data_IF_961882129061
#
_entry.id   IF_961882129061
#
_cell.length_a   1.000
_cell.length_b   1.000
_cell.length_c   1.000
_cell.angle_alpha   90.00
_cell.angle_beta   90.00
_cell.angle_gamma   90.00
#
_symmetry.space_group_name_H-M   'P 1'
#
loop_
_entity.id
_entity.type
_entity.pdbx_description
1 polymer ?
#
# COMPACT_ATOMS: atom_id res chain seq x y z
N UNK A 1 16.39 37.82 -10.31
CA UNK A 1 14.81 37.46 -10.71
C UNK A 1 14.18 36.11 -9.60
N UNK A 2 14.03 36.56 -8.27
CA UNK A 2 14.59 34.77 -7.05
C UNK A 2 13.01 34.83 -7.15
N UNK A 3 12.69 33.87 -7.86
CA UNK A 3 11.21 33.06 -7.52
C UNK A 3 10.88 32.38 -6.18
N UNK A 4 9.60 33.17 -5.65
CA UNK A 4 9.18 32.65 -4.19
C UNK A 4 8.75 30.96 -4.15
N UNK A 5 9.88 30.30 -3.04
CA UNK A 5 9.75 29.27 -2.81
C UNK A 5 8.37 29.09 -2.27
N UNK A 6 7.37 27.90 -3.20
CA UNK A 6 6.40 27.68 -2.98
C UNK A 6 6.35 27.27 -1.72
N UNK A 7 5.27 28.17 -0.70
CA UNK A 7 4.30 27.51 1.08
C UNK A 7 3.17 26.36 0.36
N UNK A 8 3.78 25.89 -0.20
CA UNK A 8 2.44 25.00 -0.57
C UNK A 8 2.67 23.45 0.10
N UNK A 9 1.73 22.84 -0.04
CA UNK A 9 1.46 21.65 0.44
C UNK A 9 1.79 20.62 -0.92
N UNK A 10 2.94 19.83 -0.22
CA UNK A 10 3.38 18.55 -1.18
C UNK A 10 3.32 17.39 -0.97
N UNK A 11 2.82 16.11 -2.12
CA UNK A 11 2.87 14.91 -2.00
C UNK A 11 3.63 14.30 -3.14
N UNK A 12 4.16 13.45 -2.10
CA UNK A 12 5.12 12.31 -2.58
C UNK A 12 4.71 10.95 -2.79
N UNK A 13 4.63 10.15 -4.30
CA UNK A 13 4.19 9.34 -4.06
C UNK A 13 5.23 7.91 -4.44
N UNK A 14 5.21 6.76 -3.84
CA UNK A 14 6.07 5.86 -4.18
C UNK A 14 5.15 4.48 -4.24
N UNK A 15 5.33 3.65 -5.26
CA UNK A 15 5.09 2.13 -5.60
C UNK A 15 5.71 1.18 -5.76
N UNK A 16 5.61 -0.04 -5.10
CA UNK A 16 6.51 -1.19 -5.37
C UNK A 16 5.07 -2.11 -5.39
N UNK A 17 5.00 -3.43 -6.50
CA UNK A 17 4.58 -4.16 -6.61
C UNK A 17 4.94 -5.57 -7.03
N UNK A 18 5.07 -6.55 -6.89
CA UNK A 18 5.30 -7.87 -7.56
C UNK A 18 4.21 -8.80 -7.85
N UNK A 19 3.85 -9.60 -8.70
CA UNK A 19 2.70 -10.55 -9.22
C UNK A 19 3.88 -12.12 -9.31
N UNK A 20 3.30 -12.45 -9.49
CA UNK A 20 4.05 -14.24 -9.53
C UNK A 20 2.76 -15.32 -9.53
N UNK A 21 3.37 -16.68 -10.80
CA UNK A 21 2.12 -17.18 -11.06
C UNK A 21 2.91 -18.76 -11.06
N UNK A 22 2.05 -20.08 -10.86
CA UNK A 22 3.21 -21.35 -10.70
C UNK A 22 2.74 -21.66 -11.81
N UNK A 23 3.24 -21.78 -12.81
CA UNK A 23 2.87 -22.30 -13.96
C UNK A 23 2.36 -23.36 -14.38
N UNK A 24 2.44 -24.79 -13.52
CA UNK A 24 2.29 -25.72 -13.61
C UNK A 24 0.42 -25.66 -12.89
N UNK A 25 0.60 -24.93 -11.95
CA UNK A 25 -1.21 -24.82 -10.94
C UNK A 25 -1.09 -22.46 -11.00
N UNK A 26 -1.70 -22.24 -12.21
CA UNK A 26 -2.03 -20.79 -12.08
C UNK A 26 -3.21 -20.71 -10.75
N UNK A 27 -3.91 -20.97 -10.23
CA UNK A 27 -4.38 -20.88 -9.11
C UNK A 27 -3.97 -20.86 -7.94
N UNK A 28 -2.24 -21.27 -8.00
CA UNK A 28 -1.44 -20.78 -7.03
C UNK A 28 -0.80 -19.39 -7.87
N UNK A 29 -1.66 -17.80 -7.47
CA UNK A 29 -0.82 -16.54 -7.54
C UNK A 29 -0.78 -15.66 -6.32
N UNK A 30 0.38 -15.19 -6.36
CA UNK A 30 0.68 -14.24 -5.39
C UNK A 30 0.94 -12.64 -6.00
N UNK A 31 0.19 -11.99 -5.33
CA UNK A 31 0.22 -10.10 -5.97
C UNK A 31 1.00 -9.73 -4.40
N UNK A 32 2.12 -8.90 -4.36
CA UNK A 32 2.33 -8.14 -2.96
C UNK A 32 2.38 -6.61 -3.89
N UNK A 33 2.38 -5.63 -2.58
CA UNK A 33 2.88 -4.34 -3.03
C UNK A 33 2.66 -3.35 -1.53
N UNK A 34 3.90 -2.58 -1.85
CA UNK A 34 3.91 -1.40 -1.09
C UNK A 34 3.28 0.35 -1.87
N UNK A 35 2.45 0.89 -1.12
CA UNK A 35 2.03 1.97 -1.96
C UNK A 35 2.49 2.94 -0.28
N UNK A 36 3.43 3.92 -0.98
CA UNK A 36 3.98 5.26 0.41
C UNK A 36 3.36 6.58 -0.40
N UNK A 37 2.51 6.96 0.68
CA UNK A 37 2.32 8.87 0.60
C UNK A 37 3.26 9.22 1.60
N UNK A 38 3.88 10.15 1.12
CA UNK A 38 4.30 11.39 1.96
C UNK A 38 4.13 12.90 1.91
N UNK A 39 3.73 13.11 2.69
CA UNK A 39 2.29 14.70 2.56
C UNK A 39 3.47 15.64 3.28
N UNK A 40 4.08 16.61 2.61
CA UNK A 40 4.88 17.83 3.35
C UNK A 40 3.58 19.07 3.57
N UNK A 41 3.01 19.64 4.64
CA UNK A 41 2.57 20.45 5.00
C UNK A 41 3.34 21.90 4.73
N UNK A 42 2.39 22.86 4.82
CA UNK A 42 3.32 23.75 4.20
C UNK A 42 3.95 24.81 6.34
N UNK A 43 3.20 24.19 6.91
CA UNK A 43 3.68 24.12 8.68
C UNK A 43 5.00 23.44 8.59
N UNK A 44 5.33 22.46 7.73
CA UNK A 44 6.91 21.86 7.80
C UNK A 44 6.27 20.38 8.60
N UNK A 45 4.48 20.03 9.40
CA UNK A 45 4.55 18.82 9.18
C UNK A 45 4.86 17.34 8.35
N UNK A 46 5.25 16.43 8.15
CA UNK A 46 5.42 15.35 7.76
C UNK A 46 4.53 14.23 8.55
N UNK A 47 3.39 13.96 7.20
CA UNK A 47 2.99 12.82 7.40
C UNK A 47 2.92 12.06 6.56
N UNK A 48 3.10 10.14 6.88
CA UNK A 48 3.90 9.21 6.10
C UNK A 48 2.54 8.30 6.21
N UNK A 49 2.09 8.04 4.88
CA UNK A 49 1.38 6.67 5.05
C UNK A 49 2.04 5.52 4.35
N UNK A 50 1.62 4.60 4.82
CA UNK A 50 2.47 3.22 3.80
C UNK A 50 1.32 2.73 4.29
N UNK A 51 0.79 1.90 2.94
CA UNK A 51 -0.16 0.57 2.75
C UNK A 51 0.61 -0.43 2.41
N UNK A 52 0.49 -1.74 2.62
CA UNK A 52 1.16 -2.46 2.22
C UNK A 52 0.33 -4.08 2.16
N UNK A 53 -0.21 -4.34 0.34
CA UNK A 53 -1.16 -5.45 0.45
C UNK A 53 -0.55 -6.39 -0.24
N UNK A 54 -1.44 -7.98 0.33
CA UNK A 54 -0.80 -8.79 0.00
C UNK A 54 -2.19 -9.71 -0.69
N UNK A 55 -2.32 -10.32 -1.57
CA UNK A 55 -3.09 -11.14 -2.31
C UNK A 55 -2.22 -12.43 -2.31
N UNK A 56 -2.58 -13.61 -2.32
CA UNK A 56 -2.80 -15.11 -2.24
C UNK A 56 -3.60 -15.59 -2.68
N UNK A 57 -3.63 -16.45 -4.03
CA UNK A 57 -4.84 -17.21 -4.45
C UNK A 57 -4.24 -18.93 -4.42
N UNK A 58 -5.01 -20.20 -4.34
CA UNK A 58 -5.22 -21.29 -3.96
C UNK A 58 -6.05 -21.69 -4.90
N UNK A 59 -6.33 -23.06 -5.55
CA UNK A 59 -7.05 -23.45 -5.73
C UNK A 59 -8.61 -23.07 -5.03
N UNK A 60 -8.95 -22.92 -4.46
CA UNK A 60 -10.54 -22.89 -3.40
C UNK A 60 -10.13 -21.68 -3.01
N UNK A 61 -9.62 -21.05 -2.71
CA UNK A 61 -9.86 -19.21 -2.34
C UNK A 61 -8.95 -18.06 -2.95
N UNK A 62 -8.85 -17.31 -2.36
CA UNK A 62 -8.57 -15.79 -2.36
C UNK A 62 -8.60 -15.50 -1.22
N UNK A 63 -7.10 -15.41 -0.91
CA UNK A 63 -6.87 -14.38 0.84
C UNK A 63 -6.35 -13.20 0.73
N UNK A 64 -6.64 -12.23 0.93
CA UNK A 64 -6.24 -10.58 0.72
C UNK A 64 -5.79 -10.02 2.27
N UNK A 65 -4.62 -9.50 2.46
CA UNK A 65 -4.22 -8.65 3.51
C UNK A 65 -4.24 -7.24 3.04
N UNK A 66 -4.50 -6.20 3.71
CA UNK A 66 -3.68 -4.81 3.90
C UNK A 66 -3.78 -4.58 5.07
N UNK A 67 -2.46 -3.91 5.49
CA UNK A 67 -1.99 -3.20 6.33
C UNK A 67 -1.74 -1.88 6.16
N UNK A 68 -2.32 -0.38 7.05
CA UNK A 68 -2.21 0.67 6.70
C UNK A 68 -1.39 1.14 7.68
N UNK A 69 -0.46 2.04 7.74
CA UNK A 69 0.34 2.69 8.95
C UNK A 69 0.72 3.86 8.52
N UNK A 70 0.39 5.06 9.33
CA UNK A 70 0.57 5.83 9.19
C UNK A 70 0.92 7.36 10.09
N UNK A 71 2.13 7.80 10.08
CA UNK A 71 3.09 8.41 10.89
C UNK A 71 2.67 9.93 10.66
N UNK A 72 3.06 10.57 12.06
CA UNK A 72 3.05 12.51 11.81
C UNK A 72 4.24 12.69 12.09
N UNK A 73 5.11 13.06 11.60
CA UNK A 73 6.39 13.61 12.49
C UNK A 73 6.89 12.68 12.94
N UNK A 74 7.27 11.37 12.34
CA UNK A 74 7.99 10.42 12.42
C UNK A 74 7.03 9.47 13.96
N UNK A 75 5.99 9.35 14.38
CA UNK A 75 5.02 9.41 15.21
C UNK A 75 4.31 8.71 14.88
N UNK A 76 3.75 6.80 15.03
CA UNK A 76 3.06 6.30 14.73
C UNK A 76 1.58 6.91 15.06
N UNK A 77 0.56 7.37 14.16
CA UNK A 77 -0.85 7.84 15.11
C UNK A 77 -1.68 6.77 14.39
N UNK A 78 -1.60 5.82 13.74
CA UNK A 78 -2.73 5.04 13.23
C UNK A 78 -2.05 3.58 12.63
N UNK A 79 -2.38 2.55 13.25
CA UNK A 79 -1.94 1.36 12.64
C UNK A 79 -3.48 0.70 12.14
N UNK A 80 -3.82 -0.28 11.17
CA UNK A 80 -4.76 -1.17 10.72
C UNK A 80 -4.33 -2.07 9.84
N UNK A 81 -5.00 -2.66 9.99
CA UNK A 81 -5.10 -4.64 9.22
C UNK A 81 -6.38 -4.60 8.96
N UNK A 82 -6.88 -5.09 7.58
CA UNK A 82 -7.53 -5.93 6.99
C UNK A 82 -7.39 -7.56 6.65
N UNK A 83 -8.30 -7.73 7.11
CA UNK A 83 -8.11 -9.74 6.33
C UNK A 83 -8.93 -9.67 5.69
N UNK A 84 -9.27 -10.22 4.33
CA UNK A 84 -10.31 -11.04 3.65
C UNK A 84 -9.68 -12.39 3.44
N UNK A 85 -10.79 -13.92 3.50
CA UNK A 85 -10.80 -14.78 2.52
C UNK A 85 -12.06 -15.31 2.11
N UNK A 86 -11.95 -15.17 0.62
CA UNK A 86 -12.84 -15.53 -0.08
C UNK A 86 -12.97 -17.02 -1.22
N UNK A 87 -14.20 -17.27 -0.88
CA UNK A 87 -13.78 -18.85 -1.86
C UNK A 87 -14.11 -18.25 -3.56
N UNK A 88 -13.19 -19.12 -4.55
CA UNK A 88 -12.78 -18.74 -5.47
C UNK A 88 -14.35 -19.77 -6.34
N UNK A 89 -15.05 -19.16 -6.96
CA UNK A 89 -16.04 -19.80 -7.62
C UNK A 89 -15.52 -19.65 -9.07
N UNK A 90 -14.97 -21.10 -9.60
CA UNK A 90 -14.67 -20.42 -11.15
C UNK A 90 -15.92 -20.87 -11.72
N UNK A 91 -16.39 -19.87 -12.78
CA UNK A 91 -17.31 -19.72 -13.58
C UNK A 91 -16.85 -20.28 -14.92
#
# INVERSE_FOLDING_TARGET
STEPRGTGTRLDTAAEQEATARRGDPAHATVRGTQRYTLHEASGAVTVVVATCSLRSTADHLHAEVALRVERDGTEVLHRTWRETIPRHLL
#
